data_IF_347219215553
#
_entry.id   IF_347219215553
#
_cell.length_a   1.000
_cell.length_b   1.000
_cell.length_c   1.000
_cell.angle_alpha   90.00
_cell.angle_beta   90.00
_cell.angle_gamma   90.00
#
_symmetry.space_group_name_H-M   'P 1'
#
loop_
_entity.id
_entity.type
_entity.pdbx_description
1 polymer ?
#
# COMPACT_ATOMS: atom_id res chain seq x y z
N UNK A 1 -0.06 0.44 9.68
CA UNK A 1 -0.65 -0.60 9.93
C UNK A 1 -0.10 -2.06 10.01
N UNK A 2 1.28 -1.88 9.44
CA UNK A 2 2.46 -3.43 9.05
C UNK A 2 3.27 -3.35 10.69
N UNK A 3 3.18 -2.25 11.43
CA UNK A 3 4.00 -1.95 12.85
C UNK A 3 3.55 -2.88 13.92
N UNK A 4 2.12 -3.14 13.80
CA UNK A 4 1.37 -4.27 15.27
C UNK A 4 1.03 -5.48 15.07
N UNK A 5 1.96 -5.91 14.02
CA UNK A 5 1.48 -7.48 13.57
C UNK A 5 2.69 -8.61 14.31
N UNK A 6 3.02 -8.75 15.36
CA UNK A 6 3.95 -9.84 16.07
C UNK A 6 4.72 -10.66 14.84
N UNK A 7 5.78 -9.86 14.54
CA UNK A 7 7.16 -11.05 14.19
C UNK A 7 7.18 -12.44 13.17
N UNK A 8 5.94 -13.22 13.64
CA UNK A 8 5.85 -14.45 12.94
C UNK A 8 5.41 -14.03 11.39
N UNK A 9 3.91 -13.32 10.72
CA UNK A 9 3.30 -13.62 9.67
C UNK A 9 4.48 -12.38 8.75
N UNK A 10 4.54 -11.43 9.23
CA UNK A 10 6.02 -10.75 8.75
C UNK A 10 6.94 -10.73 8.23
N UNK A 11 7.33 -11.37 8.94
CA UNK A 11 8.94 -12.48 8.23
C UNK A 11 8.78 -13.26 6.98
N UNK A 12 7.71 -14.45 7.28
CA UNK A 12 7.37 -15.06 5.99
C UNK A 12 7.00 -14.08 4.50
N UNK A 13 6.29 -12.85 5.44
CA UNK A 13 5.34 -12.18 3.75
C UNK A 13 7.08 -11.86 3.55
N UNK A 14 7.58 -10.78 3.97
CA UNK A 14 8.89 -10.36 3.41
C UNK A 14 10.02 -11.24 3.20
N UNK A 15 10.09 -12.26 3.45
CA UNK A 15 10.71 -13.79 3.07
C UNK A 15 9.93 -14.11 1.57
N UNK A 16 8.47 -13.67 1.55
CA UNK A 16 7.88 -14.45 0.38
C UNK A 16 8.27 -13.62 -0.90
N UNK A 17 8.22 -11.94 -0.54
CA UNK A 17 8.32 -10.86 -1.28
C UNK A 17 9.97 -11.34 -1.68
N UNK A 18 10.65 -11.02 -1.16
CA UNK A 18 12.35 -11.31 -1.32
C UNK A 18 12.64 -12.71 -2.44
N UNK A 19 11.68 -12.86 -2.57
CA UNK A 19 12.36 -14.44 -3.21
C UNK A 19 11.73 -14.20 -4.90
N UNK A 20 11.26 -13.27 -5.17
CA UNK A 20 10.48 -12.96 -6.25
C UNK A 20 11.85 -12.43 -7.05
N UNK A 21 11.85 -13.13 -8.35
CA UNK A 21 12.81 -12.46 -9.57
C UNK A 21 12.27 -11.50 -10.38
N UNK A 22 12.75 -10.16 -9.44
CA UNK A 22 12.51 -8.84 -9.92
C UNK A 22 13.12 -7.75 -9.70
N UNK A 23 13.13 -6.34 -10.30
CA UNK A 23 13.63 -5.84 -10.17
C UNK A 23 14.23 -4.88 -9.21
N UNK A 24 15.77 -4.09 -8.48
CA UNK A 24 15.61 -3.44 -7.60
C UNK A 24 14.67 -2.32 -6.95
N UNK A 25 14.21 -1.71 -7.88
CA UNK A 25 13.20 -1.27 -7.59
C UNK A 25 11.86 -1.21 -7.07
N UNK A 26 11.40 -2.05 -7.74
CA UNK A 26 10.61 -2.84 -7.36
C UNK A 26 10.69 -3.39 -5.81
N UNK A 27 11.52 -3.74 -5.71
CA UNK A 27 12.01 -3.98 -3.99
C UNK A 27 11.84 -3.22 -2.86
N UNK A 28 12.72 -2.05 -3.18
CA UNK A 28 12.56 -1.04 -2.81
C UNK A 28 10.95 -0.18 -2.61
N UNK A 29 10.46 0.08 -3.68
CA UNK A 29 8.86 0.34 -3.51
C UNK A 29 8.40 -0.16 -2.90
N UNK A 30 8.07 -2.05 -2.77
CA UNK A 30 7.53 -2.88 -1.96
C UNK A 30 7.70 -2.64 -0.69
N UNK A 31 8.87 -2.34 -0.21
CA UNK A 31 9.25 -1.84 1.07
C UNK A 31 8.94 -0.68 1.72
N UNK A 32 9.04 0.39 0.85
CA UNK A 32 8.79 1.64 0.89
C UNK A 32 6.98 1.93 1.53
N UNK A 33 6.25 0.86 0.35
CA UNK A 33 4.89 0.45 0.63
C UNK A 33 4.51 0.08 2.16
N UNK A 34 5.26 -1.00 2.18
CA UNK A 34 5.20 -1.92 3.54
C UNK A 34 5.42 -1.30 5.05
N UNK A 35 6.28 0.32 4.77
CA UNK A 35 6.48 1.07 5.73
C UNK A 35 5.90 2.06 6.27
N UNK A 36 5.04 2.07 5.11
CA UNK A 36 4.27 3.39 4.38
C UNK A 36 5.06 4.62 3.85
N UNK A 37 6.40 4.38 4.44
CA UNK A 37 7.35 5.59 3.94
C UNK A 37 6.97 6.28 2.44
N UNK A 38 6.34 6.31 1.73
CA UNK A 38 5.94 6.79 0.58
C UNK A 38 5.51 7.89 0.99
N UNK A 39 5.39 9.21 0.23
CA UNK A 39 5.24 10.81 0.32
C UNK A 39 3.54 10.75 -0.32
N UNK A 40 2.59 10.53 0.52
CA UNK A 40 1.05 10.89 0.29
C UNK A 40 0.96 11.85 0.77
N UNK A 41 0.26 12.74 0.11
CA UNK A 41 -0.10 14.28 0.38
C UNK A 41 -0.63 14.54 1.97
N UNK A 42 -1.36 13.13 2.69
CA UNK A 42 -1.62 12.69 4.34
C UNK A 42 -0.50 13.12 5.20
N UNK A 43 1.00 12.22 4.24
CA UNK A 43 2.23 12.26 5.40
C UNK A 43 2.83 13.70 5.48
N UNK A 44 2.54 13.93 4.06
CA UNK A 44 3.22 15.45 3.65
C UNK A 44 2.72 16.17 5.24
N UNK A 45 1.23 16.13 4.55
CA UNK A 45 0.19 17.28 5.79
C UNK A 45 0.52 17.09 7.21
N UNK A 46 1.18 15.41 7.45
CA UNK A 46 1.36 15.80 9.29
C UNK A 46 2.40 16.30 9.48
N UNK A 47 4.08 16.26 8.23
CA UNK A 47 5.27 16.98 8.42
C UNK A 47 4.72 18.58 8.99
N UNK A 48 4.17 19.12 7.56
CA UNK A 48 4.18 20.39 7.06
C UNK A 48 2.95 20.48 7.58
N UNK A 49 2.03 21.52 8.17
CA UNK A 49 0.80 21.98 8.63
C UNK A 49 0.59 22.74 7.48
N UNK A 50 -1.25 22.91 7.67
CA UNK A 50 -1.42 23.58 6.31
C UNK A 50 -1.57 23.00 4.98
N UNK A 51 -0.74 22.21 4.49
CA UNK A 51 -0.57 20.47 3.53
C UNK A 51 -1.64 20.82 3.11
N UNK A 52 -2.12 20.95 1.78
CA UNK A 52 -3.41 19.68 1.54
C UNK A 52 -3.55 18.63 1.47
N UNK A 53 -4.29 18.22 2.12
CA UNK A 53 -4.12 16.38 1.78
C UNK A 53 -5.36 15.71 0.52
N UNK A 54 -5.95 16.33 -0.09
CA UNK A 54 -6.71 15.81 -1.40
C UNK A 54 -5.50 14.87 -2.52
N UNK A 55 -6.08 14.00 -3.38
CA UNK A 55 -5.52 14.08 -4.22
C UNK A 55 -5.36 14.42 -5.23
N UNK A 56 -4.41 14.86 -5.87
CA UNK A 56 -4.00 15.80 -6.69
C UNK A 56 -5.17 15.18 -8.44
N UNK A 57 -5.61 14.20 -8.25
CA UNK A 57 -5.84 13.33 -9.07
C UNK A 57 -7.50 13.32 -9.38
N UNK A 58 -8.23 13.52 -8.57
CA UNK A 58 -9.60 13.69 -7.96
C UNK A 58 -9.74 14.85 -7.01
N UNK A 59 -9.15 15.40 -6.66
CA UNK A 59 -9.04 16.65 -5.76
C UNK A 59 -10.41 16.51 -4.95
N UNK A 60 -10.33 15.48 -4.48
CA UNK A 60 -11.66 15.14 -3.17
C UNK A 60 -11.61 14.29 -2.22
N UNK A 61 -10.31 13.16 -2.42
CA UNK A 61 -10.82 12.20 -1.53
C UNK A 61 -8.36 12.11 -0.61
N UNK A 62 -9.04 12.46 0.78
CA UNK A 62 -7.34 12.86 0.73
C UNK A 62 -6.17 11.27 0.10
N UNK A 63 -4.91 12.11 0.18
CA UNK A 63 -3.94 11.06 -0.50
C UNK A 63 -3.40 9.99 0.61
N UNK A 64 -4.42 9.04 0.71
CA UNK A 64 -3.53 7.97 1.22
C UNK A 64 -2.84 6.82 0.51
N UNK A 65 -1.92 6.25 0.93
CA UNK A 65 -1.16 5.26 0.53
C UNK A 65 -2.66 4.00 -0.33
N UNK A 66 -3.37 3.62 0.22
CA UNK A 66 -4.31 2.62 -0.05
C UNK A 66 -5.56 3.71 -1.63
N UNK A 67 -5.22 4.75 -0.96
CA UNK A 67 -6.30 5.86 -1.94
C UNK A 67 -5.53 5.63 -3.21
N UNK A 68 -4.11 6.19 -3.22
CA UNK A 68 -3.12 6.24 -4.37
C UNK A 68 -2.48 4.98 -5.03
N UNK A 69 -2.92 3.54 -4.46
CA UNK A 69 -2.25 2.47 -4.86
C UNK A 69 -3.36 1.36 -5.00
N UNK A 70 -4.79 1.57 -4.26
CA UNK A 70 -5.79 0.82 -4.20
C UNK A 70 -6.79 1.37 -4.94
N UNK A 71 -7.39 2.30 -4.25
CA UNK A 71 -8.75 2.75 -4.35
C UNK A 71 -8.91 3.33 -5.43
N UNK A 72 -8.19 4.23 -6.34
CA UNK A 72 -8.07 5.69 -6.95
C UNK A 72 -8.86 4.64 -8.21
N UNK A 73 -9.95 5.03 -9.10
CA UNK A 73 -10.45 4.06 -10.43
C UNK A 73 -9.44 3.57 -11.24
N UNK A 74 -8.52 4.69 -11.90
CA UNK A 74 -7.39 4.09 -12.82
C UNK A 74 -6.77 2.62 -12.35
N UNK A 75 -6.13 3.47 -11.26
CA UNK A 75 -5.50 1.80 -9.98
C UNK A 75 -6.25 1.14 -9.92
N UNK A 76 -7.12 1.21 -9.29
CA UNK A 76 -8.48 -0.20 -9.62
C UNK A 76 -8.39 -0.83 -11.11
N UNK A 77 -8.65 -0.26 -12.13
CA UNK A 77 -9.02 -0.51 -13.28
C UNK A 77 -7.86 -1.70 -13.69
N UNK A 78 -6.26 -1.31 -13.45
CA UNK A 78 -5.08 -1.93 -13.64
C UNK A 78 -4.98 -3.02 -13.54
N UNK A 79 -5.02 -2.78 -11.71
CA UNK A 79 -4.83 -3.85 -10.62
C UNK A 79 -5.76 -5.24 -11.06
N UNK A 80 -6.80 -4.84 -11.65
CA UNK A 80 -8.40 -6.00 -12.52
C UNK A 80 -7.57 -6.63 -13.46
N UNK A 81 -6.57 -5.62 -14.50
CA UNK A 81 -6.19 -6.52 -15.43
C UNK A 81 -5.17 -7.39 -14.85
N UNK A 82 -4.21 -6.86 -14.11
CA UNK A 82 -3.40 -8.01 -13.55
C UNK A 82 -3.79 -8.76 -12.99
N UNK A 83 -5.11 -8.98 -12.31
CA UNK A 83 -5.72 -9.81 -11.08
C UNK A 83 -5.27 -9.64 -9.94
N UNK A 84 -5.35 -8.49 -9.80
CA UNK A 84 -4.78 -7.73 -8.69
C UNK A 84 -6.28 -7.50 -7.95
N UNK A 85 -7.26 -8.05 -7.80
CA UNK A 85 -8.64 -7.25 -7.61
C UNK A 85 -8.88 -7.23 -6.10
N UNK A 86 -9.92 -6.37 -5.62
CA UNK A 86 -10.09 -6.60 -4.04
C UNK A 86 -10.47 -7.53 -3.58
N UNK A 87 -10.93 -9.02 -4.64
CA UNK A 87 -11.12 -10.24 -3.66
C UNK A 87 -10.23 -10.59 -3.39
N UNK A 88 -8.66 -10.59 -3.83
CA UNK A 88 -7.10 -11.54 -3.02
C UNK A 88 -7.23 -10.76 -2.14
N UNK A 89 -7.62 -9.04 -1.97
CA UNK A 89 -7.56 -8.23 -0.51
C UNK A 89 -8.03 -8.74 0.60
N UNK A 90 -9.40 -9.08 0.69
CA UNK A 90 -10.07 -9.48 1.43
C UNK A 90 -10.22 -10.55 1.95
N UNK A 91 -9.90 -11.36 1.08
CA UNK A 91 -10.05 -12.79 1.62
C UNK A 91 -8.99 -13.41 2.51
N UNK A 92 -7.95 -12.88 1.83
CA UNK A 92 -6.32 -12.94 3.04
C UNK A 92 -6.14 -12.64 4.15
N UNK A 93 -7.39 -11.64 5.24
CA UNK A 93 -7.32 -11.21 6.38
C UNK A 93 -7.85 -12.07 7.29
N UNK A 94 -8.89 -13.05 6.96
CA UNK A 94 -9.62 -13.69 7.49
C UNK A 94 -8.74 -15.10 8.52
N UNK A 95 -7.89 -15.19 8.27
CA UNK A 95 -6.61 -16.42 8.16
C UNK A 95 -5.84 -15.61 9.30
N UNK A 96 -5.62 -14.57 9.60
CA UNK A 96 -4.94 -14.06 10.67
C UNK A 96 -4.98 -13.20 11.98
N UNK A 97 -6.64 -13.45 12.18
CA UNK A 97 -7.10 -13.40 13.20
C UNK A 97 -8.04 -14.62 13.96
N UNK A 98 -6.96 -15.57 14.37
CA UNK A 98 -6.96 -16.74 15.47
C UNK A 98 -5.81 -16.51 16.62
#
# INVERSE_FOLDING_TARGET
MLKQMGLSPYRFFWKAIWKLDTLHKIWVFTWQMGHEILPTNVKIAFIRQGFRQECPRCDFEKETLIHALEDYPTVRAILSIGGLDNSLITEDYHCYID
#
